data_IF_171728387439
#
_entry.id   IF_171728387439
#
_cell.length_a   1.000
_cell.length_b   1.000
_cell.length_c   1.000
_cell.angle_alpha   90.00
_cell.angle_beta   90.00
_cell.angle_gamma   90.00
#
_symmetry.space_group_name_H-M   'P 1'
#
loop_
_entity.id
_entity.type
_entity.pdbx_description
1 polymer ?
#
# COMPACT_ATOMS: atom_id res chain seq x y z
N UNK A 1 30.57 16.13 2.73
CA UNK A 1 30.11 16.00 1.36
C UNK A 1 29.54 14.76 1.53
N UNK A 2 28.53 14.15 1.35
CA UNK A 2 28.26 12.25 0.40
C UNK A 2 28.97 12.43 -0.98
N UNK A 3 29.62 11.51 -1.24
CA UNK A 3 29.95 11.45 -2.60
C UNK A 3 28.68 11.49 -3.82
N UNK A 4 28.90 12.39 -4.65
CA UNK A 4 28.24 12.28 -5.80
C UNK A 4 27.47 11.06 -6.60
N UNK A 5 28.55 10.17 -6.82
CA UNK A 5 28.44 8.66 -6.77
C UNK A 5 26.82 8.02 -6.28
N UNK A 6 26.85 8.08 -5.14
CA UNK A 6 25.74 7.22 -4.26
C UNK A 6 24.59 8.18 -4.24
N UNK A 7 24.02 8.71 -4.77
CA UNK A 7 23.00 9.42 -5.13
C UNK A 7 22.70 9.59 -6.36
N UNK A 8 23.34 9.47 -7.38
CA UNK A 8 22.95 8.93 -8.53
C UNK A 8 22.74 7.54 -8.91
N UNK A 9 23.24 6.58 -8.40
CA UNK A 9 22.82 5.28 -8.43
C UNK A 9 21.51 5.03 -7.42
N UNK A 10 21.39 5.48 -6.17
CA UNK A 10 19.63 5.38 -5.60
C UNK A 10 18.95 5.96 -6.70
N UNK A 11 18.70 7.05 -7.13
CA UNK A 11 18.01 7.91 -8.27
C UNK A 11 17.85 6.94 -9.31
N UNK A 12 18.99 6.21 -10.33
CA UNK A 12 18.37 5.92 -11.45
C UNK A 12 18.08 3.99 -10.87
N UNK A 13 18.13 3.47 -9.74
CA UNK A 13 17.68 2.19 -9.07
C UNK A 13 15.82 2.32 -9.03
N UNK A 14 15.83 3.77 -8.68
CA UNK A 14 14.54 4.01 -8.37
C UNK A 14 13.72 4.06 -9.83
N UNK A 15 14.00 4.84 -10.78
CA UNK A 15 13.71 4.85 -11.87
C UNK A 15 13.57 3.77 -12.96
N UNK A 16 14.18 2.96 -12.43
CA UNK A 16 14.41 1.24 -13.26
C UNK A 16 13.20 0.84 -12.74
N UNK A 17 12.79 1.21 -10.86
CA UNK A 17 11.97 0.52 -10.72
C UNK A 17 10.65 0.73 -10.68
N UNK A 18 10.57 1.99 -11.01
CA UNK A 18 8.83 2.75 -11.46
C UNK A 18 9.00 2.31 -12.83
N UNK A 19 9.71 2.43 -13.78
CA UNK A 19 9.71 1.54 -15.15
C UNK A 19 9.19 0.22 -15.26
N UNK A 20 9.90 -1.11 -14.25
CA UNK A 20 9.40 -2.08 -14.02
C UNK A 20 8.04 -2.00 -13.83
N UNK A 21 7.34 -1.19 -12.40
CA UNK A 21 6.37 -1.08 -12.28
C UNK A 21 5.37 -1.16 -13.52
N UNK A 22 5.25 -0.03 -13.86
CA UNK A 22 4.74 0.43 -14.97
C UNK A 22 4.87 -0.80 -15.85
N UNK A 23 5.48 -1.85 -16.48
CA UNK A 23 5.68 -2.45 -17.18
C UNK A 23 5.04 -3.60 -17.02
N UNK A 24 5.11 -3.84 -15.85
CA UNK A 24 4.27 -5.12 -14.90
C UNK A 24 2.95 -4.80 -14.91
N UNK A 25 2.47 -3.55 -14.66
CA UNK A 25 0.98 -3.00 -14.77
C UNK A 25 0.48 -3.39 -15.89
N UNK A 26 1.11 -3.26 -17.25
CA UNK A 26 1.17 -3.04 -18.81
C UNK A 26 0.90 -4.40 -19.20
N UNK A 27 1.93 -5.17 -19.08
CA UNK A 27 2.31 -6.38 -19.69
C UNK A 27 1.90 -7.69 -19.29
N UNK A 28 1.45 -7.14 -17.94
CA UNK A 28 1.49 -8.40 -17.09
C UNK A 28 2.67 -8.97 -16.88
N UNK A 29 2.72 -10.18 -15.88
CA UNK A 29 3.72 -11.10 -15.37
C UNK A 29 4.59 -11.81 -16.54
N UNK A 30 3.96 -12.26 -17.40
CA UNK A 30 3.56 -12.94 -18.99
C UNK A 30 4.71 -12.33 -19.52
N UNK A 31 4.29 -10.98 -20.14
CA UNK A 31 4.45 -10.58 -21.14
C UNK A 31 6.01 -9.55 -20.73
N UNK A 32 5.94 -9.29 -19.37
CA UNK A 32 6.87 -8.20 -19.47
C UNK A 32 8.23 -8.99 -18.77
N UNK A 33 9.79 -8.52 -19.62
CA UNK A 33 10.75 -8.85 -19.81
C UNK A 33 11.95 -8.33 -19.16
N UNK A 34 12.97 -8.33 -18.76
CA UNK A 34 14.93 -7.50 -18.30
C UNK A 34 14.58 -7.46 -20.05
N UNK A 35 14.42 -7.50 -21.21
CA UNK A 35 14.94 -7.02 -22.33
C UNK A 35 13.60 -5.69 -22.95
N UNK A 36 12.45 -5.92 -22.71
CA UNK A 36 11.54 -4.98 -23.19
C UNK A 36 12.19 -3.46 -21.89
N UNK A 37 12.02 -3.94 -20.41
CA UNK A 37 12.78 -2.89 -19.48
C UNK A 37 14.05 -2.19 -20.16
N UNK A 38 14.95 -2.54 -20.39
CA UNK A 38 16.26 -2.45 -21.07
C UNK A 38 15.89 -1.36 -22.15
N UNK A 39 14.77 -2.06 -23.07
CA UNK A 39 14.31 -1.16 -24.53
C UNK A 39 13.77 0.16 -23.85
N UNK A 40 12.83 -0.26 -22.91
CA UNK A 40 12.11 1.21 -22.41
C UNK A 40 12.23 2.18 -21.26
N UNK A 41 13.93 1.40 -20.95
CA UNK A 41 14.65 2.92 -20.33
C UNK A 41 15.92 3.37 -21.35
N UNK A 42 15.71 2.65 -21.98
CA UNK A 42 17.50 3.11 -23.35
C UNK A 42 18.41 2.73 -23.01
N UNK A 43 18.51 1.38 -22.21
CA UNK A 43 19.72 0.76 -22.01
C UNK A 43 20.21 -0.42 -22.81
N UNK A 44 20.97 -0.59 -22.36
CA UNK A 44 21.52 -2.20 -22.59
C UNK A 44 21.53 -3.41 -22.08
N UNK A 45 20.60 -4.27 -22.25
CA UNK A 45 20.04 -5.23 -21.65
C UNK A 45 21.18 -5.63 -20.71
N UNK A 46 22.67 -6.02 -20.59
CA UNK A 46 23.48 -6.25 -19.59
C UNK A 46 23.58 -5.52 -18.03
N UNK A 47 23.24 -4.02 -18.70
CA UNK A 47 23.33 -2.93 -17.52
C UNK A 47 22.47 -3.28 -16.51
N UNK A 48 21.02 -3.60 -16.56
CA UNK A 48 19.84 -4.55 -15.76
C UNK A 48 20.39 -5.74 -15.02
N UNK A 49 21.26 -6.39 -15.54
CA UNK A 49 21.54 -7.70 -14.42
C UNK A 49 22.67 -6.99 -13.52
N UNK A 50 23.14 -5.79 -13.61
CA UNK A 50 23.59 -5.31 -12.44
C UNK A 50 23.00 -4.62 -11.03
N UNK A 51 21.03 -4.51 -11.28
CA UNK A 51 20.30 -4.92 -10.76
C UNK A 51 19.48 -5.58 -9.97
N UNK A 52 18.84 -6.42 -11.29
CA UNK A 52 18.55 -7.99 -11.03
C UNK A 52 18.85 -8.87 -11.88
N UNK A 53 18.66 -9.86 -11.40
CA UNK A 53 19.46 -11.17 -11.55
C UNK A 53 18.66 -12.21 -12.67
N UNK A 54 17.11 -11.86 -12.22
CA UNK A 54 15.88 -12.68 -12.88
C UNK A 54 14.77 -11.63 -13.24
N UNK A 55 13.77 -12.21 -13.88
CA UNK A 55 12.60 -11.58 -13.76
C UNK A 55 12.07 -11.46 -12.28
N UNK A 56 12.22 -12.83 -11.68
CA UNK A 56 11.87 -13.06 -10.24
C UNK A 56 12.08 -12.10 -8.95
N UNK A 57 13.41 -11.65 -9.13
CA UNK A 57 14.06 -10.58 -8.64
C UNK A 57 13.39 -9.07 -8.76
N UNK A 58 13.22 -9.06 -10.08
CA UNK A 58 12.42 -8.20 -10.08
C UNK A 58 11.58 -7.41 -9.96
N UNK A 59 10.91 -8.58 -10.21
CA UNK A 59 9.58 -8.41 -9.32
C UNK A 59 9.25 -8.17 -7.99
N UNK A 60 10.03 -9.53 -7.08
CA UNK A 60 10.16 -9.28 -5.68
C UNK A 60 10.75 -7.69 -5.26
N UNK A 61 11.65 -6.87 -5.85
CA UNK A 61 12.13 -6.19 -5.22
C UNK A 61 10.88 -4.57 -6.06
N UNK A 62 10.51 -4.80 -7.03
CA UNK A 62 8.84 -3.71 -7.34
C UNK A 62 8.16 -4.02 -6.42
N UNK A 63 7.81 -5.50 -5.43
CA UNK A 63 6.61 -5.63 -4.77
C UNK A 63 7.30 -4.86 -3.34
N UNK A 64 8.50 -5.26 -3.03
CA UNK A 64 8.61 -4.68 -1.71
C UNK A 64 9.20 -3.24 -1.69
N UNK A 65 9.78 -2.82 -2.62
CA UNK A 65 9.87 -1.19 -2.31
C UNK A 65 8.28 -0.53 -2.47
N UNK A 66 7.40 -1.05 -3.38
CA UNK A 66 5.79 -0.34 -3.14
C UNK A 66 5.11 -0.24 -2.36
N UNK A 67 5.32 -1.66 -1.41
CA UNK A 67 4.87 -2.03 -0.62
C UNK A 67 4.91 -1.30 0.95
N UNK A 68 6.53 -1.25 1.06
CA UNK A 68 7.37 -0.21 2.03
C UNK A 68 6.55 1.05 2.08
N UNK A 69 6.54 1.85 0.90
CA UNK A 69 6.01 2.87 0.48
C UNK A 69 4.69 3.05 1.16
N UNK A 70 4.00 2.29 1.34
CA UNK A 70 2.26 2.27 1.49
C UNK A 70 3.12 2.18 3.00
N UNK A 71 3.43 1.70 3.86
CA UNK A 71 3.60 1.92 5.59
C UNK A 71 4.44 2.92 5.79
N UNK A 72 5.08 3.97 4.96
CA UNK A 72 5.55 4.59 5.52
C UNK A 72 4.94 6.08 5.35
N UNK A 73 4.04 5.76 4.74
CA UNK A 73 2.46 7.16 4.31
C UNK A 73 2.21 7.53 5.86
N UNK A 74 2.56 7.07 7.06
CA UNK A 74 2.26 7.57 8.20
C UNK A 74 3.30 8.42 8.55
N UNK A 75 3.70 9.72 8.74
CA UNK A 75 4.42 10.68 9.55
C UNK A 75 4.29 10.51 11.20
N UNK A 76 4.89 10.69 12.03
CA UNK A 76 4.30 10.61 13.54
C UNK A 76 3.68 11.64 14.01
N UNK A 77 3.50 12.45 13.13
CA UNK A 77 2.56 13.97 13.34
C UNK A 77 0.81 13.37 12.90
N UNK A 78 0.91 12.63 12.13
CA UNK A 78 -0.73 12.17 11.34
C UNK A 78 -0.77 10.93 12.24
N UNK A 79 -0.11 10.27 13.10
CA UNK A 79 -1.00 9.62 13.83
C UNK A 79 -2.35 10.12 14.62
N UNK A 80 -3.30 9.22 15.36
CA UNK A 80 -4.29 9.53 15.76
C UNK A 80 -4.04 9.62 17.37
N UNK A 81 -4.39 10.90 17.72
CA UNK A 81 -4.38 11.44 19.33
C UNK A 81 -5.09 11.06 19.92
N UNK A 82 -6.57 11.27 19.80
CA UNK A 82 -7.50 10.21 20.50
C UNK A 82 -8.12 8.57 19.78
N UNK A 83 -8.68 8.21 20.60
CA UNK A 83 -9.04 7.06 20.12
C UNK A 83 -10.32 7.52 18.99
N UNK A 84 -10.96 8.72 19.32
CA UNK A 84 -11.90 9.40 18.39
C UNK A 84 -11.59 9.75 17.69
N UNK A 85 -10.28 10.17 17.26
CA UNK A 85 -9.97 10.56 15.56
C UNK A 85 -9.60 9.16 14.69
N UNK A 86 -9.31 8.35 15.56
CA UNK A 86 -9.18 6.89 14.78
C UNK A 86 -9.97 6.57 13.54
N UNK A 87 -11.35 6.65 13.25
CA UNK A 87 -11.67 6.36 12.26
C UNK A 87 -11.29 7.67 10.88
N UNK A 88 -11.45 8.61 11.32
CA UNK A 88 -11.28 9.67 10.44
C UNK A 88 -9.68 9.43 10.13
N UNK A 89 -8.52 9.87 11.13
CA UNK A 89 -7.05 9.57 10.67
C UNK A 89 -6.75 8.35 9.20
N UNK A 90 -7.85 7.21 9.74
CA UNK A 90 -7.14 5.75 9.05
C UNK A 90 -8.18 6.01 7.57
N UNK A 91 -9.02 6.66 7.72
CA UNK A 91 -9.56 6.46 6.19
C UNK A 91 -8.56 7.79 5.14
N UNK A 92 -8.64 8.91 5.59
CA UNK A 92 -8.02 10.18 5.38
C UNK A 92 -6.65 9.21 4.50
N UNK A 93 -5.93 9.13 5.58
CA UNK A 93 -4.50 8.60 5.35
C UNK A 93 -4.68 7.31 3.98
N UNK A 94 -5.50 6.57 4.20
CA UNK A 94 -6.01 5.42 3.09
C UNK A 94 -5.76 6.12 2.03
N UNK A 95 -6.96 7.36 1.95
CA UNK A 95 -7.73 8.20 1.00
C UNK A 95 -6.05 8.31 0.10
N UNK A 96 -5.14 9.41 0.99
CA UNK A 96 -4.25 9.82 0.52
C UNK A 96 -3.19 8.63 -0.41
N UNK A 97 -2.96 7.76 0.33
CA UNK A 97 -1.94 6.50 0.14
C UNK A 97 -2.40 6.45 -1.39
N UNK A 98 -3.79 5.66 -2.00
CA UNK A 98 -4.38 5.34 -2.53
C UNK A 98 -4.31 6.43 -4.06
N UNK A 99 -4.17 7.80 -3.68
CA UNK A 99 -4.48 9.13 -4.45
C UNK A 99 -2.73 9.35 -5.09
N UNK A 100 -1.84 8.16 -5.05
CA UNK A 100 -0.15 8.30 -5.21
C UNK A 100 -0.32 7.76 -6.23
N UNK A 101 0.49 8.18 -7.43
CA UNK A 101 0.25 8.06 -9.13
C UNK A 101 0.49 6.19 -9.27
N UNK A 102 1.17 5.95 -8.25
CA UNK A 102 1.83 4.62 -8.62
C UNK A 102 1.43 3.28 -7.69
N UNK A 103 0.60 4.56 -7.00
CA UNK A 103 -0.26 3.02 -5.86
C UNK A 103 -1.42 2.04 -6.62
N UNK A 104 -2.19 2.30 -7.69
CA UNK A 104 -3.13 1.84 -8.61
C UNK A 104 -2.05 0.69 -9.67
N UNK A 105 -0.82 0.86 -10.14
CA UNK A 105 -0.06 0.14 -10.52
C UNK A 105 0.23 -0.69 -9.77
N UNK A 106 0.68 -0.61 -8.27
CA UNK A 106 1.61 -1.53 -6.93
C UNK A 106 0.12 -2.43 -7.36
N UNK A 107 -1.17 -2.42 -7.25
CA UNK A 107 -2.58 -3.29 -6.97
C UNK A 107 -2.41 -3.91 -7.82
N UNK A 108 -2.42 -3.59 -9.28
CA UNK A 108 -3.03 -4.21 -10.59
C UNK A 108 -1.80 -5.32 -10.58
N UNK A 109 -0.90 -4.89 -10.27
CA UNK A 109 0.89 -5.99 -10.07
C UNK A 109 0.68 -6.72 -9.07
N UNK A 110 0.41 -6.78 -7.77
CA UNK A 110 0.43 -7.55 -6.84
C UNK A 110 -0.77 -8.87 -6.91
N UNK A 111 -1.65 -7.98 -7.29
CA UNK A 111 -2.92 -8.80 -7.90
C UNK A 111 -2.38 -10.16 -9.22
N UNK A 112 -2.17 -9.59 -9.91
CA UNK A 112 -1.52 -10.53 -11.03
C UNK A 112 -0.22 -11.76 -10.66
N UNK A 113 0.67 -11.06 -10.20
CA UNK A 113 1.24 -11.88 -10.05
C UNK A 113 1.27 -12.40 -8.55
N UNK A 114 0.59 -12.60 -7.84
CA UNK A 114 0.38 -13.41 -6.31
C UNK A 114 0.14 -14.84 -6.39
N UNK A 115 -0.98 -15.14 -8.18
CA UNK A 115 -1.17 -16.00 -8.21
C UNK A 115 -0.09 -17.32 -9.57
N UNK A 116 0.80 -16.29 -9.88
CA UNK A 116 1.68 -16.54 -10.94
C UNK A 116 3.07 -17.62 -10.16
N UNK A 117 2.74 -16.86 -8.81
CA UNK A 117 4.33 -17.33 -8.23
C UNK A 117 4.02 -18.05 -6.75
N UNK A 118 4.00 -18.90 -6.23
CA UNK A 118 3.78 -18.77 -4.52
C UNK A 118 4.99 -17.86 -3.57
N UNK A 119 6.03 -17.84 -3.92
CA UNK A 119 7.21 -16.83 -3.91
C UNK A 119 6.66 -15.25 -3.27
N UNK A 120 5.82 -15.10 -4.56
CA UNK A 120 5.26 -13.69 -4.62
C UNK A 120 3.42 -13.54 -3.76
N UNK A 121 2.73 -14.96 -3.76
CA UNK A 121 1.41 -14.81 -2.99
C UNK A 121 2.06 -14.94 -1.58
N UNK A 122 3.45 -15.47 -0.64
CA UNK A 122 3.18 -15.75 0.01
C UNK A 122 4.54 -13.98 0.76
N UNK A 123 4.94 -13.62 -0.09
CA UNK A 123 5.23 -12.24 -0.30
C UNK A 123 4.02 -10.86 0.36
N UNK A 124 2.93 -11.18 -0.74
CA UNK A 124 2.16 -10.49 -0.25
C UNK A 124 1.37 -10.57 0.72
N UNK A 125 0.88 -12.25 1.46
CA UNK A 125 0.59 -11.87 2.29
C UNK A 125 1.30 -11.43 3.82
N UNK A 126 2.41 -11.45 3.52
CA UNK A 126 3.33 -10.73 4.75
C UNK A 126 2.84 -9.65 4.80
N UNK A 127 2.84 -8.72 3.85
CA UNK A 127 2.80 -7.32 3.39
C UNK A 127 1.49 -7.16 3.73
N UNK A 128 0.18 -7.43 3.18
CA UNK A 128 -0.92 -7.09 3.62
C UNK A 128 -1.68 -7.72 4.90
N UNK A 129 -0.93 -8.46 5.02
CA UNK A 129 -1.63 -9.55 6.40
C UNK A 129 -1.05 -8.77 7.90
N UNK A 130 0.35 -9.70 7.75
CA UNK A 130 1.03 -9.63 8.70
C UNK A 130 1.87 -8.12 9.38
N UNK A 131 2.50 -7.44 8.22
CA UNK A 131 3.33 -6.24 8.71
C UNK A 131 1.69 -5.06 8.31
N UNK A 132 0.75 -5.22 7.61
CA UNK A 132 -0.29 -4.12 8.29
C UNK A 132 -1.12 -4.55 9.81
N UNK A 133 -1.31 -5.73 10.05
CA UNK A 133 -1.83 -6.24 11.31
C UNK A 133 -0.73 -5.60 12.69
N UNK A 134 0.71 -5.42 12.20
CA UNK A 134 1.76 -5.10 13.41
C UNK A 134 1.42 -3.47 13.02
N UNK A 135 1.44 -2.90 12.02
CA UNK A 135 1.50 -1.39 11.63
C UNK A 135 -0.01 -0.69 12.55
N UNK A 136 -1.20 -1.33 12.42
CA UNK A 136 -2.06 -1.57 13.42
C UNK A 136 -1.86 -1.03 14.59
N UNK A 137 -1.30 -2.89 14.76
CA UNK A 137 -0.93 -2.72 16.55
C UNK A 137 -0.20 -1.69 16.97
N UNK A 138 0.92 -0.94 16.78
CA UNK A 138 1.80 0.28 17.01
C UNK A 138 0.64 1.18 17.23
N UNK A 139 -0.07 1.09 15.77
CA UNK A 139 -0.57 2.78 15.96
C UNK A 139 -1.92 2.66 17.07
N UNK A 140 -2.46 1.74 17.54
CA UNK A 140 -3.24 1.25 18.70
C UNK A 140 -2.75 1.16 19.92
N UNK A 141 -1.40 1.20 20.21
CA UNK A 141 -0.43 0.75 21.75
C UNK A 141 -1.08 1.59 22.12
N UNK A 142 -1.20 2.65 22.19
CA UNK A 142 -1.44 3.98 23.39
C UNK A 142 -2.91 4.00 23.62
N UNK A 143 -3.55 3.62 22.95
CA UNK A 143 -5.27 3.38 23.21
C UNK A 143 -5.30 2.06 24.31
N UNK A 144 -4.91 1.26 23.63
CA UNK A 144 -5.01 -0.46 24.13
C UNK A 144 -4.34 -0.23 25.63
N UNK A 145 -2.97 0.54 25.92
CA UNK A 145 -2.44 0.54 27.23
C UNK A 145 -3.45 1.04 28.01
N UNK A 146 -3.78 2.05 27.81
CA UNK A 146 -4.99 2.89 28.61
C UNK A 146 -5.97 2.68 29.01
N UNK A 147 -6.16 1.22 28.36
CA UNK A 147 -7.34 0.63 28.41
C UNK A 147 -8.70 1.00 27.56
N UNK A 148 -8.71 2.14 26.99
CA UNK A 148 -9.49 2.40 25.97
C UNK A 148 -10.07 1.44 25.15
N UNK A 149 -9.80 0.64 25.10
CA UNK A 149 -9.87 -0.27 23.58
C UNK A 149 -8.93 -1.27 24.01
N UNK A 150 -9.75 -3.08 23.40
CA UNK A 150 -8.70 -4.29 23.58
C UNK A 150 -8.38 -4.34 22.15
N UNK A 151 -7.40 -5.28 22.40
CA UNK A 151 -6.31 -5.35 21.24
C UNK A 151 -6.82 -5.55 20.03
N UNK A 152 -7.79 -6.79 20.34
CA UNK A 152 -8.28 -7.54 19.08
C UNK A 152 -9.05 -6.55 18.29
N UNK A 153 -10.45 -6.06 18.48
CA UNK A 153 -11.26 -4.73 18.61
C UNK A 153 -10.75 -3.70 18.15
N UNK A 154 -9.64 -3.03 18.82
CA UNK A 154 -8.49 -2.14 17.91
C UNK A 154 -7.90 -2.94 16.64
N UNK A 155 -7.74 -3.76 16.37
CA UNK A 155 -7.00 -4.67 14.83
C UNK A 155 -8.65 -4.55 14.20
N UNK A 156 -9.14 -5.21 14.37
CA UNK A 156 -10.41 -5.23 13.54
C UNK A 156 -11.44 -4.07 13.11
N UNK A 157 -11.64 -3.21 14.08
CA UNK A 157 -12.29 -1.61 13.87
C UNK A 157 -11.21 -1.21 12.89
N UNK A 158 -9.76 -1.30 13.12
CA UNK A 158 -8.89 -0.16 11.67
C UNK A 158 -8.89 -0.46 10.55
N UNK A 159 -8.94 -2.33 10.56
CA UNK A 159 -9.12 -3.74 9.34
C UNK A 159 -10.31 -3.19 8.40
N UNK A 160 -11.35 -3.06 9.16
CA UNK A 160 -12.88 -3.14 8.75
C UNK A 160 -12.59 -1.25 7.95
N UNK A 161 -12.24 -0.67 8.34
CA UNK A 161 -12.08 0.92 7.94
C UNK A 161 -10.92 1.10 6.43
N UNK A 162 -10.04 0.39 6.88
CA UNK A 162 -9.17 0.10 5.59
C UNK A 162 -9.96 -0.53 4.29
N UNK A 163 -10.26 -1.57 4.67
CA UNK A 163 -10.85 -2.72 3.46
C UNK A 163 -12.97 -2.00 3.17
N UNK A 164 -12.76 -1.13 3.67
CA UNK A 164 -14.59 -0.54 3.31
C UNK A 164 -13.61 0.60 2.18
N UNK A 165 -12.83 1.24 2.71
CA UNK A 165 -12.08 2.76 1.76
C UNK A 165 -11.51 1.59 0.32
N UNK A 166 -10.34 0.84 1.12
CA UNK A 166 -9.39 0.34 0.00
C UNK A 166 -10.16 -0.46 -1.09
N UNK A 167 -11.44 -1.39 -1.12
CA UNK A 167 -11.89 -2.09 -2.21
C UNK A 167 -13.09 -1.04 -2.91
N UNK A 168 -13.31 0.37 -1.71
CA UNK A 168 -13.48 1.51 -3.29
C UNK A 168 -12.65 1.98 -3.81
N UNK A 169 -11.95 2.30 -3.28
CA UNK A 169 -10.54 2.70 -4.73
C UNK A 169 -9.96 2.12 -5.53
N UNK A 170 -9.94 0.23 -4.85
CA UNK A 170 -9.52 -0.78 -6.12
C UNK A 170 -10.55 -0.44 -7.39
N UNK A 171 -11.97 -0.58 -6.95
CA UNK A 171 -13.02 -0.91 -8.15
C UNK A 171 -12.85 0.90 -9.03
N UNK A 172 -12.94 1.56 -8.43
CA UNK A 172 -12.81 3.33 -9.18
C UNK A 172 -10.95 3.14 -10.09
N UNK A 173 -9.94 2.79 -9.24
CA UNK A 173 -8.70 3.15 -10.07
C UNK A 173 -8.36 1.72 -10.11
N UNK A 174 -8.55 0.97 -10.04
CA UNK A 174 -7.60 -0.59 -10.49
C UNK A 174 -8.98 -1.17 -11.79
N UNK A 175 -10.00 -1.17 -11.27
CA UNK A 175 -11.05 -2.06 -11.95
C UNK A 175 -11.73 -1.25 -13.54
N UNK A 176 -11.88 -0.16 -12.83
CA UNK A 176 -12.68 0.75 -14.00
C UNK A 176 -12.05 1.67 -14.91
N UNK A 177 -10.12 2.17 -13.90
CA UNK A 177 -9.60 3.19 -14.73
C UNK A 177 -9.80 4.26 -14.78
N UNK A 178 -10.78 4.80 -13.61
CA UNK A 178 -11.07 6.20 -13.07
C UNK A 178 -10.09 7.07 -12.96
N UNK A 179 -10.14 8.01 -13.57
CA UNK A 179 -9.14 9.28 -13.55
C UNK A 179 -9.21 10.09 -11.93
N UNK A 180 -10.40 9.87 -11.78
CA UNK A 180 -11.17 10.56 -10.65
C UNK A 180 -12.40 9.66 -9.86
N UNK A 181 -12.11 10.11 -8.48
CA UNK A 181 -13.37 9.18 -7.97
C UNK A 181 -14.51 9.39 -8.50
N UNK A 182 -15.74 8.32 -8.06
CA UNK A 182 -16.93 8.27 -8.76
C UNK A 182 -17.22 9.79 -7.84
N UNK A 183 -18.90 10.61 -8.11
CA UNK A 183 -19.39 11.69 -7.58
C UNK A 183 -19.98 11.07 -5.88
N UNK A 184 -20.02 10.18 -5.92
CA UNK A 184 -20.73 9.80 -4.50
C UNK A 184 -18.97 9.35 -3.30
N UNK A 185 -17.88 9.44 -3.88
CA UNK A 185 -17.36 9.06 -3.16
C UNK A 185 -16.80 9.76 -1.94
N UNK A 186 -17.18 10.82 -1.39
CA UNK A 186 -16.88 12.33 -0.41
C UNK A 186 -17.96 11.57 0.35
N UNK A 187 -19.24 11.47 -0.24
CA UNK A 187 -20.22 10.85 0.86
C UNK A 187 -19.84 9.46 1.13
N UNK A 188 -18.92 9.05 0.90
CA UNK A 188 -18.99 7.33 1.04
C UNK A 188 -17.81 7.48 2.34
N UNK A 189 -16.42 8.14 1.51
CA UNK A 189 -15.48 8.68 3.08
C UNK A 189 -16.56 8.89 4.10
N UNK A 190 -17.13 9.86 3.76
CA UNK A 190 -17.88 9.94 5.32
C UNK A 190 -18.57 9.51 6.01
N UNK A 191 -19.53 8.36 5.36
CA UNK A 191 -19.98 7.12 5.79
C UNK A 191 -19.21 6.21 6.42
N UNK A 192 -18.01 5.87 5.79
CA UNK A 192 -16.98 4.75 6.58
C UNK A 192 -16.51 5.33 7.50
N UNK A 193 -16.68 7.10 7.75
CA UNK A 193 -15.76 7.65 9.16
C UNK A 193 -17.03 7.54 10.25
N UNK A 194 -18.24 7.83 9.78
CA UNK A 194 -18.81 7.89 10.59
C UNK A 194 -19.35 6.22 11.07
N UNK A 195 -19.58 5.26 10.36
CA UNK A 195 -19.75 3.80 10.84
C UNK A 195 -18.19 3.77 12.07
N UNK A 196 -16.99 4.19 11.64
CA UNK A 196 -15.80 3.59 12.80
C UNK A 196 -16.27 4.19 14.00
N UNK A 197 -16.89 5.45 13.88
CA UNK A 197 -17.81 6.37 14.95
C UNK A 197 -18.19 5.31 15.73
N UNK A 198 -19.37 4.82 15.08
CA UNK A 198 -20.40 4.38 15.74
C UNK A 198 -20.34 2.84 16.14
N UNK A 199 -19.00 2.37 15.79
CA UNK A 199 -18.73 0.85 16.21
C UNK A 199 -17.61 1.66 16.96
N UNK A 200 -17.33 2.54 17.53
CA UNK A 200 -16.40 2.71 18.91
C UNK A 200 -17.73 2.96 19.92
N UNK A 201 -18.16 3.54 19.61
CA UNK A 201 -18.94 4.06 20.65
C UNK A 201 -20.05 2.40 21.18
N UNK A 202 -20.19 1.95 19.91
CA UNK A 202 -20.79 0.50 20.62
C UNK A 202 -20.23 -0.64 21.64
N UNK A 203 -18.62 -0.69 21.07
CA UNK A 203 -17.48 -1.31 21.68
C UNK A 203 -17.22 -0.47 23.20
N UNK A 204 -17.09 0.87 23.78
CA UNK A 204 -17.51 1.96 24.43
C UNK A 204 -18.45 1.39 25.30
N UNK A 205 -20.03 0.86 24.84
CA UNK A 205 -21.50 0.39 25.41
C UNK A 205 -21.11 -0.66 26.17
N UNK A 206 -20.04 -1.62 25.29
CA UNK A 206 -20.04 -3.28 25.73
C UNK A 206 -18.79 -3.44 27.19
N UNK A 207 -18.38 -2.49 27.65
CA UNK A 207 -17.29 -2.39 28.28
C UNK A 207 -18.05 -1.70 29.95
N UNK A 208 -18.90 -1.24 29.85
CA UNK A 208 -19.61 -0.73 31.27
C UNK A 208 -20.71 -1.56 31.75
#
# INVERSE_FOLDING_TARGET
>A
MPPKSATNATSRRAEVLEAALELLADEGYAGASLRKLAARLGMAQPSLYHYFRTKEDLVEQVLATYAGQMFQALSPDQLPTTLEDVPRVTVETAVRVYQRPTHPLFVRVAISVSRVNPRFGTLMRRVFVEQATWGIQQMMKPFVERGEIDADDAVDLVRMLLNAIGLRLIEDKVMFAAHEPGPDFDRYVRFVIATGHAQLAALAAQRD
#
